data_IF_634120466152
#
_entry.id   IF_634120466152
#
_cell.length_a   1.000
_cell.length_b   1.000
_cell.length_c   1.000
_cell.angle_alpha   90.00
_cell.angle_beta   90.00
_cell.angle_gamma   90.00
#
_symmetry.space_group_name_H-M   'P 1'
#
loop_
_entity.id
_entity.type
_entity.pdbx_description
1 polymer ?
#
# COMPACT_ATOMS: atom_id res chain seq x y z
N UNK A 1 19.42 3.93 -64.77
CA UNK A 1 18.41 4.30 -63.82
C UNK A 1 17.97 3.62 -63.15
N UNK A 2 18.14 3.77 -62.06
CA UNK A 2 17.13 2.98 -60.67
C UNK A 2 17.27 3.69 -59.43
N UNK A 3 15.71 3.83 -59.31
CA UNK A 3 15.47 4.66 -58.32
C UNK A 3 15.37 3.74 -56.96
N UNK A 4 16.40 4.21 -56.02
CA UNK A 4 16.80 3.74 -54.55
C UNK A 4 15.46 4.81 -53.70
N UNK A 5 14.40 3.96 -53.39
CA UNK A 5 13.26 4.55 -52.72
C UNK A 5 14.06 3.92 -50.89
N UNK A 6 14.08 4.80 -50.29
CA UNK A 6 14.76 4.57 -48.47
C UNK A 6 13.06 4.46 -47.87
N UNK A 7 12.49 3.68 -47.55
CA UNK A 7 11.43 4.03 -46.59
C UNK A 7 12.03 4.22 -45.35
N UNK A 8 11.85 5.32 -44.31
CA UNK A 8 12.12 5.67 -43.28
C UNK A 8 11.40 4.71 -42.38
N UNK A 9 11.54 3.15 -41.97
CA UNK A 9 10.16 3.26 -40.77
C UNK A 9 10.54 4.16 -39.57
N UNK A 10 9.51 5.12 -39.29
CA UNK A 10 8.90 5.71 -37.30
C UNK A 10 9.33 4.79 -36.61
N UNK A 11 9.84 4.08 -36.01
CA UNK A 11 9.44 3.89 -34.82
C UNK A 11 9.59 4.50 -33.33
N UNK A 12 7.35 4.60 -33.79
CA UNK A 12 7.06 5.75 -32.19
C UNK A 12 6.94 4.66 -31.13
N UNK A 13 8.13 5.20 -30.01
CA UNK A 13 8.12 4.46 -28.87
C UNK A 13 7.16 5.37 -28.12
N UNK A 14 6.18 4.25 -27.82
CA UNK A 14 5.21 4.52 -26.51
C UNK A 14 5.87 4.59 -25.17
N UNK A 15 5.89 6.08 -24.54
CA UNK A 15 6.72 6.16 -23.63
C UNK A 15 5.31 6.00 -22.37
N UNK A 16 5.27 4.85 -21.76
CA UNK A 16 4.28 4.35 -21.05
C UNK A 16 4.83 5.42 -19.60
N UNK A 17 3.90 6.62 -19.21
CA UNK A 17 4.51 7.43 -17.71
C UNK A 17 3.92 6.95 -17.32
N UNK A 18 4.45 6.57 -16.13
CA UNK A 18 4.11 5.38 -15.05
C UNK A 18 3.49 6.58 -14.19
N UNK A 19 2.26 6.60 -13.41
CA UNK A 19 2.18 7.63 -12.58
C UNK A 19 2.79 7.33 -10.95
N UNK A 20 3.60 8.28 -11.03
CA UNK A 20 4.43 8.93 -9.86
C UNK A 20 3.04 8.99 -8.83
N UNK A 21 3.54 7.76 -8.04
CA UNK A 21 2.51 7.24 -6.29
C UNK A 21 3.33 8.56 -5.87
N UNK A 22 2.29 10.17 -5.46
CA UNK A 22 2.48 11.17 -4.64
C UNK A 22 2.29 10.43 -3.62
N UNK A 23 3.54 10.14 -2.63
CA UNK A 23 3.22 9.88 -1.17
C UNK A 23 2.75 11.39 -0.39
N UNK A 24 2.35 11.20 0.20
CA UNK A 24 1.83 12.48 0.87
C UNK A 24 2.07 13.11 2.25
N UNK A 25 3.18 13.87 2.70
CA UNK A 25 3.93 13.58 3.66
C UNK A 25 3.22 14.78 4.81
N UNK A 26 3.68 14.35 6.06
CA UNK A 26 2.87 14.49 7.22
C UNK A 26 3.44 15.96 7.57
N UNK A 27 2.33 16.85 7.45
CA UNK A 27 2.59 17.77 7.83
C UNK A 27 2.55 18.75 9.32
N UNK A 28 3.35 19.34 9.68
CA UNK A 28 3.56 19.96 10.95
C UNK A 28 2.92 21.72 10.59
N UNK A 29 1.26 21.97 11.21
CA UNK A 29 1.18 23.52 11.49
C UNK A 29 0.03 23.41 12.56
N UNK A 30 0.33 24.73 13.47
CA UNK A 30 -0.22 25.24 14.45
C UNK A 30 -0.59 24.23 15.57
N UNK A 31 1.03 23.67 16.00
CA UNK A 31 0.68 22.22 16.65
C UNK A 31 0.18 21.54 16.62
N UNK A 32 -0.59 21.20 15.34
CA UNK A 32 -1.33 19.90 15.04
C UNK A 32 0.06 19.35 13.96
N UNK A 33 0.00 18.14 13.76
CA UNK A 33 0.55 16.83 12.85
C UNK A 33 -0.87 16.28 12.07
N UNK A 34 -0.85 16.96 10.84
CA UNK A 34 -1.71 16.31 9.76
C UNK A 34 -1.20 15.01 9.49
N UNK A 35 -1.56 14.03 9.36
CA UNK A 35 -0.83 12.83 9.02
C UNK A 35 -1.85 12.13 8.28
N UNK A 36 -1.22 11.76 6.55
CA UNK A 36 -3.00 11.61 5.96
C UNK A 36 -3.22 10.11 5.99
N UNK A 37 -1.91 9.18 6.61
CA UNK A 37 -2.56 8.01 6.83
C UNK A 37 -1.44 7.34 7.56
N UNK A 38 -1.78 5.95 7.89
CA UNK A 38 -1.17 5.42 8.82
C UNK A 38 -2.04 4.03 9.34
N UNK A 39 -1.32 3.56 10.35
CA UNK A 39 -1.35 2.24 10.78
C UNK A 39 -1.71 2.10 12.48
N UNK A 40 -2.59 1.31 13.00
CA UNK A 40 -1.85 0.60 14.60
C UNK A 40 -2.33 -0.13 14.80
N UNK A 41 -1.74 -1.07 15.62
CA UNK A 41 -1.96 -2.51 15.99
C UNK A 41 -3.08 -2.76 17.18
N UNK A 42 -3.82 -3.22 16.89
CA UNK A 42 -5.16 -4.14 17.63
C UNK A 42 -5.44 -5.06 17.78
N UNK A 43 -5.78 -5.72 18.79
CA UNK A 43 -5.68 -6.89 19.33
C UNK A 43 -4.60 -8.01 18.08
N UNK A 44 -3.56 -7.49 17.80
CA UNK A 44 -2.78 -8.21 17.20
C UNK A 44 -2.90 -8.19 15.64
N UNK A 45 -3.70 -7.36 15.43
CA UNK A 45 -4.42 -7.09 13.68
C UNK A 45 -3.66 -5.28 13.50
N UNK A 46 -3.19 -5.12 11.94
CA UNK A 46 -3.11 -4.32 11.71
C UNK A 46 -4.04 -3.68 11.51
N UNK A 47 -4.39 -1.99 11.36
CA UNK A 47 -6.01 -1.49 11.59
C UNK A 47 -4.79 -0.12 10.68
N UNK A 48 -6.12 0.16 9.16
CA UNK A 48 -5.28 1.42 8.81
C UNK A 48 -6.43 2.67 8.93
N UNK A 49 -5.71 3.40 9.20
CA UNK A 49 -6.33 5.12 9.36
C UNK A 49 -5.72 6.17 8.23
N UNK A 50 -6.91 6.69 8.30
CA UNK A 50 -6.69 8.18 7.39
C UNK A 50 -6.99 9.20 7.93
N UNK A 51 -6.49 10.41 7.54
CA UNK A 51 -7.07 11.77 8.29
C UNK A 51 -6.57 12.07 9.67
N UNK A 52 -5.44 11.75 9.85
CA UNK A 52 -4.80 11.39 11.53
C UNK A 52 -4.40 13.18 11.84
N UNK A 53 -5.06 13.40 12.98
CA UNK A 53 -4.19 14.17 13.51
C UNK A 53 -4.09 14.41 15.41
N UNK A 54 -2.48 14.58 15.72
CA UNK A 54 -2.32 14.73 16.70
C UNK A 54 -1.89 15.99 17.46
N UNK A 55 -2.37 16.33 18.48
CA UNK A 55 -1.83 17.89 18.65
C UNK A 55 -0.79 17.06 19.71
N UNK A 56 0.31 18.70 19.80
CA UNK A 56 1.36 18.64 20.35
C UNK A 56 1.20 19.20 21.59
N UNK A 57 1.82 19.13 22.61
CA UNK A 57 1.60 19.86 23.76
C UNK A 57 3.16 20.42 24.06
N UNK A 58 3.76 21.58 25.18
CA UNK A 58 4.61 22.31 25.13
C UNK A 58 5.46 21.03 25.86
N UNK A 59 5.08 19.87 26.36
CA UNK A 59 5.77 19.02 26.75
C UNK A 59 6.73 18.05 25.95
N UNK A 60 6.26 18.09 24.58
CA UNK A 60 6.72 17.34 23.72
C UNK A 60 5.89 15.93 23.73
N UNK A 61 4.22 15.74 24.11
CA UNK A 61 3.29 15.24 24.20
C UNK A 61 2.80 14.87 23.10
N UNK A 62 1.71 14.03 22.35
CA UNK A 62 1.17 13.98 21.29
C UNK A 62 -0.58 13.53 21.84
N UNK A 63 -1.45 14.13 21.66
CA UNK A 63 -2.51 14.21 22.10
C UNK A 63 -3.38 13.61 20.64
N UNK A 64 -4.27 12.68 20.52
CA UNK A 64 -5.21 12.34 19.22
C UNK A 64 -6.34 13.11 19.33
N UNK A 65 -6.49 13.49 18.31
CA UNK A 65 -7.30 14.39 17.62
C UNK A 65 -8.81 14.02 16.96
N UNK A 66 -8.21 13.27 16.11
CA UNK A 66 -9.07 12.79 14.95
C UNK A 66 -8.00 11.10 14.09
N UNK A 67 -8.55 10.50 14.02
CA UNK A 67 -8.66 9.51 12.94
C UNK A 67 -9.51 8.60 12.72
N UNK A 68 -9.60 8.44 11.28
CA UNK A 68 -10.95 7.97 10.24
C UNK A 68 -9.97 6.39 10.00
N UNK A 69 -11.01 5.21 10.89
CA UNK A 69 -10.31 4.25 10.10
C UNK A 69 -10.95 4.09 8.89
N UNK A 70 -10.46 3.57 7.99
CA UNK A 70 -10.26 2.91 6.45
C UNK A 70 -11.00 1.85 6.57
N UNK A 71 -11.76 1.26 5.35
CA UNK A 71 -12.19 0.13 5.42
C UNK A 71 -11.02 -0.88 4.42
N UNK A 72 -10.95 -1.69 4.97
CA UNK A 72 -9.95 -2.87 4.39
C UNK A 72 -10.65 -3.60 3.17
N UNK A 73 -9.82 -3.96 2.56
CA UNK A 73 -10.14 -4.55 1.21
C UNK A 73 -10.42 -6.25 1.66
N UNK A 74 -11.01 -7.15 0.83
CA UNK A 74 -11.04 -8.00 0.95
C UNK A 74 -9.79 -9.50 0.23
N UNK A 75 -9.09 -9.66 0.91
CA UNK A 75 -7.77 -10.56 0.28
C UNK A 75 -8.36 -11.54 0.26
N UNK A 76 -7.61 -12.70 -1.25
CA UNK A 76 -8.16 -13.87 -1.51
C UNK A 76 -6.78 -14.52 -1.55
N UNK A 77 -5.83 -14.50 -1.88
CA UNK A 77 -4.65 -14.81 -2.11
C UNK A 77 -3.50 -14.00 -1.92
N UNK A 78 -2.18 -14.32 -0.74
CA UNK A 78 -0.70 -13.59 -0.71
C UNK A 78 -0.03 -14.89 -1.18
N UNK A 79 0.97 -14.42 -1.68
CA UNK A 79 2.08 -15.17 -1.93
C UNK A 79 3.28 -14.52 -2.23
N UNK A 80 4.57 -15.45 -2.07
CA UNK A 80 6.08 -14.87 -2.49
C UNK A 80 6.44 -14.82 -3.86
N UNK A 81 6.94 -13.45 -4.01
CA UNK A 81 6.62 -13.20 -5.41
C UNK A 81 8.81 -13.48 -5.87
N UNK A 82 8.96 -15.30 -5.85
CA UNK A 82 10.36 -15.25 -5.76
C UNK A 82 11.54 -14.45 -7.08
N UNK A 83 10.48 -14.05 -8.08
CA UNK A 83 10.96 -13.68 -8.99
C UNK A 83 11.51 -11.93 -8.70
N UNK A 84 10.71 -11.67 -8.09
CA UNK A 84 10.66 -10.36 -7.61
C UNK A 84 11.55 -9.72 -6.26
N UNK A 85 12.26 -11.12 -5.80
CA UNK A 85 12.48 -10.66 -4.04
C UNK A 85 13.92 -10.79 -4.74
N UNK A 86 14.70 -10.32 -3.46
CA UNK A 86 16.36 -9.95 -3.53
C UNK A 86 16.43 -10.08 -1.76
N UNK A 87 17.92 -10.29 -1.57
CA UNK A 87 18.34 -10.65 -0.08
C UNK A 87 18.03 -9.38 0.70
N UNK A 88 17.65 -8.32 0.29
CA UNK A 88 17.05 -7.16 1.40
C UNK A 88 15.76 -6.75 0.56
N UNK A 89 14.98 -8.00 -0.03
CA UNK A 89 14.01 -7.36 -0.44
C UNK A 89 13.20 -8.32 -0.82
N UNK A 90 12.04 -8.97 -0.19
CA UNK A 90 11.00 -9.91 -0.26
C UNK A 90 10.03 -9.21 -0.95
N UNK A 91 9.30 -9.77 -2.11
CA UNK A 91 8.11 -9.37 -2.87
C UNK A 91 6.87 -10.08 -2.40
N UNK A 92 5.60 -9.62 -1.68
CA UNK A 92 4.80 -10.25 -2.47
C UNK A 92 3.54 -10.33 -2.98
N UNK A 93 3.17 -11.28 -3.64
CA UNK A 93 2.03 -10.74 -4.94
C UNK A 93 0.90 -11.13 -4.17
N UNK A 94 -0.24 -10.26 -4.40
CA UNK A 94 -1.68 -10.13 -3.72
C UNK A 94 -2.72 -10.34 -4.54
N UNK A 95 -3.36 -10.57 -4.20
CA UNK A 95 -5.10 -11.29 -4.97
C UNK A 95 -5.99 -10.53 -4.32
N UNK A 96 -7.38 -9.80 -4.77
CA UNK A 96 -8.44 -9.77 -3.56
C UNK A 96 -9.04 -9.16 -4.59
N UNK A 97 -10.40 -7.85 -3.56
CA UNK A 97 -11.29 -7.37 -4.56
C UNK A 97 -11.91 -5.79 -3.45
N UNK A 98 -11.94 -4.61 -4.11
CA UNK A 98 -12.44 -3.70 -3.80
C UNK A 98 -13.96 -3.77 -3.84
N UNK A 99 -14.51 -3.04 -2.75
CA UNK A 99 -16.39 -3.34 -2.22
C UNK A 99 -16.62 -2.49 -3.93
N UNK A 100 -16.36 -1.62 -4.58
CA UNK A 100 -16.44 -1.12 -5.38
C UNK A 100 -15.28 -0.61 -6.75
N UNK A 101 -15.66 -0.61 -8.00
CA UNK A 101 -14.97 0.00 -9.16
C UNK A 101 -14.24 1.31 -8.43
N UNK A 102 -15.14 2.43 -7.86
CA UNK A 102 -14.86 3.91 -7.69
C UNK A 102 -14.06 4.39 -6.32
N UNK A 103 -13.56 3.72 -6.07
CA UNK A 103 -12.68 3.10 -5.02
C UNK A 103 -10.85 2.98 -5.31
N UNK A 104 -10.20 3.94 -5.11
CA UNK A 104 -8.70 3.04 -5.00
C UNK A 104 -8.08 2.50 -4.14
N UNK A 105 -6.68 1.81 -3.91
CA UNK A 105 -6.32 1.49 -3.27
C UNK A 105 -5.26 2.70 -2.33
N UNK A 106 -5.24 2.13 -1.03
CA UNK A 106 -4.96 3.30 -0.48
C UNK A 106 -3.10 2.50 -0.37
N UNK A 107 -2.10 3.59 -0.17
CA UNK A 107 -0.89 2.46 0.56
C UNK A 107 -0.81 1.55 1.83
N UNK A 108 -0.39 0.28 1.47
CA UNK A 108 0.19 -0.39 2.26
C UNK A 108 0.61 -0.07 3.45
N UNK A 109 -0.07 -0.09 4.89
CA UNK A 109 0.55 -0.19 5.80
C UNK A 109 0.65 -1.19 6.32
N UNK A 110 2.69 -0.86 7.01
CA UNK A 110 3.23 -1.90 7.41
C UNK A 110 3.94 -2.18 8.94
N UNK A 111 3.22 -2.70 9.76
CA UNK A 111 3.82 -2.84 10.96
C UNK A 111 4.40 -4.34 10.93
N UNK A 112 5.81 -3.80 11.54
CA UNK A 112 6.55 -5.24 12.20
C UNK A 112 6.28 -5.44 13.79
N UNK A 113 5.78 -6.97 14.20
CA UNK A 113 6.31 -7.42 15.43
C UNK A 113 6.86 -8.64 15.56
N UNK A 114 8.46 -8.59 16.32
CA UNK A 114 8.92 -9.96 16.19
C UNK A 114 9.13 -10.57 14.48
N UNK A 115 9.19 -11.47 14.53
CA UNK A 115 8.78 -12.35 12.66
C UNK A 115 7.90 -12.23 11.63
N UNK A 116 6.59 -11.06 12.35
CA UNK A 116 5.64 -11.26 11.74
C UNK A 116 5.63 -9.56 11.48
N UNK A 117 5.09 -9.43 9.72
CA UNK A 117 4.52 -8.60 8.83
C UNK A 117 3.52 -8.65 9.14
N UNK A 118 2.84 -7.45 9.74
CA UNK A 118 1.29 -7.15 9.66
C UNK A 118 0.95 -5.93 8.79
N UNK A 119 -0.21 -5.99 7.48
CA UNK A 119 -0.11 -5.37 6.38
C UNK A 119 -1.28 -5.17 6.65
N UNK A 120 -1.95 -3.75 6.31
CA UNK A 120 -3.22 -3.09 6.03
C UNK A 120 -3.83 -2.63 5.14
N UNK A 121 -4.15 -3.48 4.12
CA UNK A 121 -4.49 -3.00 2.55
C UNK A 121 -5.41 -2.53 3.07
N UNK A 122 -6.17 -1.23 2.26
CA UNK A 122 -7.34 -0.35 2.56
C UNK A 122 -7.76 0.18 0.95
N UNK A 123 -9.13 0.45 1.42
CA UNK A 123 -9.61 2.01 0.30
C UNK A 123 -10.33 2.93 0.41
N UNK A 124 -9.72 3.23 0.15
CA UNK A 124 -10.55 5.00 0.38
C UNK A 124 -12.02 5.06 0.13
N UNK A 125 -12.31 5.68 0.69
CA UNK A 125 -13.69 6.40 0.90
C UNK A 125 -14.34 6.85 0.15
N UNK A 126 -15.77 6.52 -0.53
CA UNK A 126 -16.60 7.60 -1.38
C UNK A 126 -16.85 8.95 -0.64
N UNK A 127 -16.94 9.85 -1.30
CA UNK A 127 -17.57 11.25 -0.86
C UNK A 127 -19.26 10.99 -0.26
N UNK A 128 -19.66 11.55 -0.09
CA UNK A 128 -21.49 11.53 0.31
C UNK A 128 -22.36 11.64 -0.80
N UNK A 129 -21.50 12.56 -1.61
CA UNK A 129 -22.36 12.81 -2.51
C UNK A 129 -21.92 11.78 -4.56
N UNK A 130 -20.94 10.88 -4.40
CA UNK A 130 -20.70 9.62 -5.10
C UNK A 130 -21.44 8.88 -4.83
N UNK A 131 -21.73 8.63 -6.32
CA UNK A 131 -22.23 7.12 -6.88
C UNK A 131 -21.81 6.12 -7.59
N UNK A 132 -21.52 5.26 -7.21
CA UNK A 132 -21.35 3.67 -8.07
C UNK A 132 -22.05 2.76 -8.49
N UNK A 133 -21.28 1.63 -9.22
CA UNK A 133 -22.30 0.86 -9.31
C UNK A 133 -21.66 -0.29 -8.40
N UNK A 134 -22.75 -0.93 -7.63
CA UNK A 134 -22.72 -1.74 -6.68
C UNK A 134 -21.91 -3.18 -7.28
N UNK A 135 -20.47 -3.41 -7.56
CA UNK A 135 -20.11 -4.48 -8.42
C UNK A 135 -18.58 -4.42 -7.88
N UNK A 136 -18.27 -5.84 -7.34
CA UNK A 136 -16.61 -6.42 -6.77
C UNK A 136 -16.23 -5.71 -7.94
N UNK A 137 -14.72 -4.68 -7.70
CA UNK A 137 -13.44 -5.18 -8.70
C UNK A 137 -12.38 -5.99 -8.09
N UNK A 138 -12.28 -6.65 -8.74
CA UNK A 138 -10.73 -6.96 -8.31
C UNK A 138 -9.64 -6.58 -8.73
N UNK A 139 -8.36 -6.60 -7.47
CA UNK A 139 -6.89 -6.51 -7.58
C UNK A 139 -6.00 -7.04 -7.77
N UNK A 140 -5.08 -7.09 -8.35
CA UNK A 140 -3.77 -7.53 -8.24
C UNK A 140 -2.39 -6.56 -7.82
N UNK A 141 -1.84 -6.91 -6.74
CA UNK A 141 -0.93 -5.69 -6.26
C UNK A 141 0.64 -6.38 -5.63
N UNK A 142 1.57 -5.94 -5.89
CA UNK A 142 2.94 -6.47 -5.20
C UNK A 142 3.01 -4.97 -4.24
N UNK A 143 3.37 -5.74 -3.40
CA UNK A 143 4.70 -5.02 -2.04
C UNK A 143 5.65 -5.88 -1.58
N UNK A 144 6.37 -4.22 -1.91
CA UNK A 144 8.09 -5.19 -1.19
C UNK A 144 8.02 -4.65 0.39
N UNK A 145 8.86 -5.58 0.95
CA UNK A 145 8.65 -6.07 1.92
C UNK A 145 10.38 -5.18 2.55
N UNK A 146 10.87 -4.48 3.07
CA UNK A 146 12.05 -4.54 3.54
C UNK A 146 12.78 -5.22 4.58
N UNK A 147 13.66 -6.34 4.22
CA UNK A 147 14.21 -7.66 5.08
C UNK A 147 16.00 -7.45 5.86
N UNK A 148 16.07 -5.87 5.46
CA UNK A 148 17.40 -5.82 5.42
C UNK A 148 17.93 -6.14 6.80
N UNK A 149 19.20 -6.46 7.19
CA UNK A 149 19.57 -6.73 8.44
C UNK A 149 18.41 -8.08 9.41
N UNK A 150 17.46 -8.89 8.72
CA UNK A 150 16.84 -9.07 9.74
C UNK A 150 17.49 -10.72 9.45
N UNK A 151 17.57 -11.50 11.03
CA UNK A 151 18.37 -12.63 10.99
C UNK A 151 17.72 -13.47 10.54
N UNK A 152 18.43 -14.78 9.77
CA UNK A 152 17.89 -16.07 9.33
C UNK A 152 16.58 -16.94 9.80
N UNK A 153 15.78 -17.18 9.46
CA UNK A 153 14.62 -17.73 10.22
C UNK A 153 13.14 -17.70 9.43
N UNK A 154 12.46 -18.25 10.63
CA UNK A 154 10.98 -18.94 9.98
C UNK A 154 10.26 -16.86 9.81
N UNK A 155 9.44 -16.44 9.37
CA UNK A 155 9.03 -15.57 9.43
C UNK A 155 7.24 -15.28 8.51
N UNK A 156 6.48 -14.64 8.94
CA UNK A 156 5.14 -14.78 8.73
C UNK A 156 4.76 -13.24 8.01
N UNK A 157 3.78 -13.21 7.04
CA UNK A 157 3.18 -11.84 6.31
C UNK A 157 1.85 -12.16 6.50
N UNK A 158 1.37 -11.23 7.17
CA UNK A 158 -0.10 -11.07 7.83
C UNK A 158 -0.96 -10.21 6.89
N UNK A 159 -1.87 -10.22 5.68
CA UNK A 159 -2.06 -9.46 4.90
C UNK A 159 -3.94 -9.47 5.52
N UNK A 160 -4.41 -8.09 5.92
CA UNK A 160 -5.99 -7.96 6.25
C UNK A 160 -6.33 -9.47 6.80
N UNK A 161 -5.25 -10.78 7.64
CA UNK A 161 -5.90 -11.40 8.36
C UNK A 161 -5.37 -12.89 7.52
N UNK A 162 -5.10 -12.50 5.90
CA UNK A 162 -4.45 -13.85 5.34
C UNK A 162 -2.92 -13.70 5.55
N UNK A 163 -2.39 -15.18 5.72
CA UNK A 163 -0.80 -15.47 6.30
C UNK A 163 -0.47 -16.18 5.01
N UNK A 164 0.52 -15.73 5.14
CA UNK A 164 1.80 -16.54 3.91
C UNK A 164 3.33 -16.47 4.89
N UNK A 165 3.74 -17.94 5.21
CA UNK A 165 5.23 -18.17 5.99
C UNK A 165 6.18 -18.05 4.83
N UNK A 166 7.32 -17.52 4.99
CA UNK A 166 8.14 -17.80 4.25
C UNK A 166 9.85 -17.71 5.09
N UNK A 167 11.04 -17.88 4.55
CA UNK A 167 12.01 -17.88 5.25
C UNK A 167 13.49 -17.21 4.56
N UNK A 168 14.02 -16.71 5.86
CA UNK A 168 15.44 -15.49 4.86
C UNK A 168 16.76 -16.52 5.55
#
# INVERSE_FOLDING_TARGET
MRNLFVRCLFLLGVISLSPLALSQSAIFQDNVFLIPQGAALINGEARHYSNIKLAADPDGRFTLLEAQPSSLVTIDQVEIDEAGSSPFELVLAIAGSKSVPCVDLQEPAIIREGSTFLIALAETSMGPAETCIAVIDPFELRISLDVTGLAAGAYTARVNGVDVEFEL
#
